data_IF_831867272902
#
_entry.id   IF_831867272902
#
_cell.length_a   1.000
_cell.length_b   1.000
_cell.length_c   1.000
_cell.angle_alpha   90.00
_cell.angle_beta   90.00
_cell.angle_gamma   90.00
#
_symmetry.space_group_name_H-M   'P 1'
#
loop_
_entity.id
_entity.type
_entity.pdbx_description
1 polymer ?
#
# COMPACT_ATOMS: atom_id res chain seq x y z
N UNK A 1 4.50 -40.11 -11.31
CA UNK A 1 5.16 -39.70 -12.22
C UNK A 1 6.15 -38.22 -11.05
N UNK A 2 6.63 -38.73 -10.18
CA UNK A 2 7.07 -37.30 -9.19
C UNK A 2 7.71 -36.32 -10.03
N UNK A 3 7.05 -34.59 -9.95
CA UNK A 3 7.60 -33.42 -10.46
C UNK A 3 9.09 -33.23 -10.07
N UNK A 4 10.49 -33.01 -10.88
CA UNK A 4 11.49 -33.32 -10.45
C UNK A 4 11.46 -31.85 -10.38
N UNK A 5 11.64 -31.26 -9.43
CA UNK A 5 11.15 -30.08 -9.04
C UNK A 5 12.59 -29.00 -9.43
N UNK A 6 12.07 -27.71 -9.85
CA UNK A 6 13.51 -27.53 -9.94
C UNK A 6 14.38 -26.82 -9.40
N UNK A 7 15.73 -27.42 -9.64
CA UNK A 7 16.56 -27.98 -7.97
C UNK A 7 16.93 -26.53 -7.59
N UNK A 8 16.79 -25.00 -8.53
CA UNK A 8 16.92 -23.84 -8.42
C UNK A 8 15.65 -23.30 -7.22
N UNK A 9 14.62 -23.79 -7.42
CA UNK A 9 13.62 -23.26 -6.60
C UNK A 9 13.61 -23.77 -5.15
N UNK A 10 14.05 -25.45 -4.80
CA UNK A 10 14.46 -26.08 -3.92
C UNK A 10 15.64 -25.08 -2.70
N UNK A 11 16.50 -24.67 -3.87
CA UNK A 11 17.62 -24.15 -3.16
C UNK A 11 17.30 -22.56 -2.26
N UNK A 12 15.92 -21.54 -3.37
CA UNK A 12 16.03 -20.82 -3.13
C UNK A 12 14.98 -20.91 -1.76
N UNK A 13 13.66 -21.96 -1.97
CA UNK A 13 13.22 -22.33 -0.90
C UNK A 13 13.80 -22.36 0.44
N UNK A 14 15.01 -23.52 0.50
CA UNK A 14 15.93 -23.33 1.74
C UNK A 14 16.62 -22.27 2.22
N UNK A 15 17.18 -21.05 1.07
CA UNK A 15 17.83 -20.32 1.89
C UNK A 15 16.23 -18.90 2.68
N UNK A 16 15.24 -19.17 1.70
CA UNK A 16 13.93 -17.96 2.82
C UNK A 16 14.20 -18.73 4.05
N UNK A 17 13.94 -20.41 3.88
CA UNK A 17 13.47 -20.70 5.34
C UNK A 17 14.73 -20.91 6.30
N UNK A 18 15.91 -20.41 5.34
CA UNK A 18 17.18 -20.02 6.81
C UNK A 18 17.28 -18.78 7.18
N UNK A 19 16.86 -18.06 5.98
CA UNK A 19 16.52 -16.38 6.63
C UNK A 19 16.24 -16.07 7.59
N UNK A 20 14.74 -16.57 7.60
CA UNK A 20 13.81 -16.17 7.89
C UNK A 20 13.74 -17.15 9.78
N UNK A 21 14.25 -18.58 9.84
CA UNK A 21 14.59 -18.80 10.39
C UNK A 21 15.96 -18.03 11.38
N UNK A 22 16.90 -17.54 11.11
CA UNK A 22 18.38 -16.73 11.26
C UNK A 22 17.31 -15.05 12.33
N UNK A 23 16.58 -15.10 11.49
CA UNK A 23 15.71 -13.74 11.80
C UNK A 23 15.61 -13.94 12.76
N UNK A 24 14.47 -14.96 13.47
CA UNK A 24 13.42 -15.29 14.27
C UNK A 24 14.23 -15.35 15.25
N UNK A 25 14.60 -15.06 16.53
CA UNK A 25 15.79 -15.61 17.05
C UNK A 25 14.75 -15.16 18.79
N UNK A 26 13.64 -14.89 18.23
CA UNK A 26 12.45 -14.63 19.74
C UNK A 26 11.30 -14.42 19.49
N UNK A 27 10.25 -14.09 19.80
CA UNK A 27 8.96 -13.37 19.78
C UNK A 27 8.94 -12.04 19.03
N UNK A 28 8.10 -12.24 17.30
CA UNK A 28 8.42 -11.30 16.61
C UNK A 28 7.37 -10.39 16.08
N UNK A 29 6.84 -9.45 15.81
CA UNK A 29 5.94 -8.83 15.15
C UNK A 29 6.16 -8.74 13.40
N UNK A 30 5.32 -9.17 12.82
CA UNK A 30 5.41 -8.99 11.30
C UNK A 30 4.62 -7.95 10.96
N UNK A 31 5.33 -7.32 9.94
CA UNK A 31 4.19 -5.91 9.15
C UNK A 31 3.37 -6.73 8.09
N UNK A 32 2.17 -6.85 8.26
CA UNK A 32 1.47 -7.90 7.49
C UNK A 32 0.76 -7.16 6.72
N UNK A 33 0.69 -7.48 5.39
CA UNK A 33 -0.27 -6.87 4.51
C UNK A 33 -1.13 -7.94 3.30
N UNK A 34 -0.95 -9.37 3.80
CA UNK A 34 -1.74 -10.21 3.28
C UNK A 34 -0.86 -10.34 1.55
N UNK A 35 0.32 -9.98 1.54
CA UNK A 35 1.07 -9.91 0.36
C UNK A 35 1.60 -11.77 0.52
N UNK A 36 1.96 -12.00 -0.82
CA UNK A 36 3.19 -13.35 -0.71
C UNK A 36 4.30 -12.79 -0.20
N UNK A 37 4.67 -11.93 -0.17
CA UNK A 37 5.78 -11.84 0.77
C UNK A 37 5.97 -11.26 1.78
N UNK A 38 4.95 -11.16 2.73
CA UNK A 38 4.67 -10.20 4.12
C UNK A 38 4.23 -11.82 4.46
N UNK A 39 3.30 -12.96 3.72
CA UNK A 39 2.60 -13.65 4.25
C UNK A 39 3.56 -15.01 4.48
N UNK A 40 4.43 -15.15 3.15
CA UNK A 40 5.63 -16.20 2.94
C UNK A 40 6.47 -16.35 4.71
N UNK A 41 6.92 -14.48 4.83
CA UNK A 41 7.60 -14.02 6.29
C UNK A 41 6.83 -14.93 7.52
N UNK A 42 5.71 -14.63 7.29
CA UNK A 42 4.72 -15.47 8.49
C UNK A 42 4.35 -16.55 8.69
N UNK A 43 4.22 -16.88 7.79
CA UNK A 43 4.42 -18.63 7.35
C UNK A 43 5.47 -19.32 8.08
N UNK A 44 6.90 -18.51 8.07
CA UNK A 44 7.63 -19.49 8.41
C UNK A 44 8.32 -19.11 9.68
N UNK A 45 7.98 -17.45 9.82
CA UNK A 45 8.67 -17.22 11.67
C UNK A 45 7.64 -17.67 12.17
N UNK A 46 6.28 -18.23 12.31
CA UNK A 46 5.40 -18.64 13.52
C UNK A 46 5.64 -19.76 13.29
N UNK A 47 6.86 -20.68 12.28
CA UNK A 47 6.68 -22.07 12.70
C UNK A 47 8.53 -21.81 13.56
N UNK A 48 8.91 -20.66 14.06
CA UNK A 48 10.51 -20.96 14.62
C UNK A 48 10.07 -19.92 15.63
N UNK A 49 9.25 -18.93 16.28
CA UNK A 49 8.80 -18.40 17.29
C UNK A 49 7.37 -18.07 17.71
N UNK A 50 6.91 -17.24 18.84
CA UNK A 50 5.38 -16.65 19.03
C UNK A 50 5.49 -15.19 17.78
N UNK A 51 4.92 -15.23 17.17
CA UNK A 51 4.50 -14.29 15.69
C UNK A 51 3.16 -13.58 15.66
N UNK A 52 3.05 -12.04 16.08
CA UNK A 52 1.98 -11.01 16.25
C UNK A 52 2.09 -10.78 14.36
N UNK A 53 1.07 -10.39 14.16
CA UNK A 53 0.35 -10.14 12.39
C UNK A 53 -0.29 -8.96 12.86
N UNK A 54 0.63 -7.80 12.52
CA UNK A 54 -0.15 -6.41 12.48
C UNK A 54 -0.53 -5.74 10.56
N UNK A 55 -1.48 -5.31 11.14
CA UNK A 55 -2.01 -4.98 9.88
C UNK A 55 -2.88 -3.12 9.64
N UNK A 56 -2.24 -2.11 9.18
CA UNK A 56 -2.65 -1.19 9.34
C UNK A 56 -2.99 -0.35 8.22
N UNK A 57 -4.15 -0.24 8.19
CA UNK A 57 -5.03 0.81 7.01
C UNK A 57 -6.25 1.90 7.53
N UNK A 58 -6.61 2.85 6.44
CA UNK A 58 -7.79 3.16 6.59
C UNK A 58 -8.91 2.47 6.70
N UNK A 59 -10.02 2.72 7.07
CA UNK A 59 -11.38 2.44 6.57
C UNK A 59 -11.80 1.78 5.57
N UNK A 60 -11.92 0.52 5.10
CA UNK A 60 -12.58 0.09 3.96
C UNK A 60 -10.84 -0.30 3.23
N UNK A 61 -9.85 0.20 3.76
CA UNK A 61 -8.12 -0.36 2.83
C UNK A 61 -7.91 -1.87 2.59
N UNK A 62 -7.16 -1.47 1.41
CA UNK A 62 -7.62 -3.13 0.50
C UNK A 62 -6.37 -3.93 1.36
N UNK A 63 -5.24 -3.69 2.26
CA UNK A 63 -4.53 -4.39 3.05
C UNK A 63 -5.40 -4.90 4.33
N UNK A 64 -6.53 -3.94 4.78
CA UNK A 64 -6.81 -4.79 5.81
C UNK A 64 -7.62 -5.94 5.83
N UNK A 65 -8.10 -5.79 4.38
CA UNK A 65 -8.77 -7.29 3.95
C UNK A 65 -8.53 -8.30 3.78
N UNK A 66 -7.26 -8.11 2.53
CA UNK A 66 -6.21 -8.74 2.11
C UNK A 66 -5.34 -10.00 3.46
N UNK A 67 -4.98 -9.00 4.55
CA UNK A 67 -4.26 -9.49 5.86
C UNK A 67 -5.07 -10.22 6.19
N UNK A 68 -6.76 -9.71 6.71
CA UNK A 68 -7.32 -10.78 7.35
C UNK A 68 -7.66 -12.22 6.69
N UNK A 69 -8.10 -11.79 5.50
CA UNK A 69 -8.17 -13.34 4.60
C UNK A 69 -7.03 -14.20 5.08
N UNK A 70 -5.69 -13.43 4.61
CA UNK A 70 -4.14 -14.45 4.61
C UNK A 70 -4.00 -15.40 6.02
N UNK A 71 -4.32 -14.43 7.16
CA UNK A 71 -3.82 -14.45 8.34
C UNK A 71 -5.16 -15.90 8.41
N UNK A 72 -6.27 -15.36 8.43
CA UNK A 72 -7.37 -16.84 8.23
C UNK A 72 -6.96 -18.07 7.63
N UNK A 73 -6.29 -17.89 6.77
CA UNK A 73 -5.89 -19.06 5.52
C UNK A 73 -4.61 -19.67 6.01
N UNK A 74 -3.41 -19.26 6.75
CA UNK A 74 -2.28 -19.47 7.70
C UNK A 74 -3.31 -20.14 9.19
N UNK A 75 -4.37 -20.21 10.09
CA UNK A 75 -4.65 -20.12 11.18
C UNK A 75 -3.95 -19.65 11.91
N UNK A 76 -3.37 -18.44 11.81
CA UNK A 76 -2.33 -16.85 12.18
C UNK A 76 -3.00 -15.71 12.53
N UNK A 77 -3.35 -15.98 14.23
CA UNK A 77 -3.61 -14.29 14.50
C UNK A 77 -3.49 -12.93 14.11
N UNK A 78 -3.98 -12.14 13.75
CA UNK A 78 -3.61 -10.46 13.33
C UNK A 78 -5.08 -9.76 14.33
N UNK A 79 -4.19 -8.92 14.47
CA UNK A 79 -4.46 -7.48 14.96
C UNK A 79 -4.55 -6.26 14.08
N UNK A 80 -5.77 -5.55 14.03
CA UNK A 80 -6.11 -4.99 12.59
C UNK A 80 -6.21 -3.19 13.27
N UNK A 81 -5.53 -3.02 12.89
CA UNK A 81 -4.96 -1.22 12.93
C UNK A 81 -5.91 -0.54 12.11
N UNK A 82 -6.87 -0.02 12.35
CA UNK A 82 -7.86 0.83 11.77
C UNK A 82 -7.74 1.57 12.12
N UNK A 83 -7.08 3.25 11.08
CA UNK A 83 -7.03 4.29 11.67
C UNK A 83 -7.59 5.69 11.01
N UNK A 84 -8.34 6.15 10.98
CA UNK A 84 -8.95 7.65 10.54
C UNK A 84 -8.12 8.05 9.84
N UNK A 85 -8.02 8.60 8.28
CA UNK A 85 -7.38 9.87 7.58
C UNK A 85 -6.52 10.18 8.11
N UNK A 86 -7.25 11.12 8.99
CA UNK A 86 -6.88 12.08 9.94
C UNK A 86 -6.20 11.48 10.74
N UNK A 87 -6.01 10.40 11.51
CA UNK A 87 -4.70 10.22 12.26
C UNK A 87 -3.79 9.95 11.37
N UNK A 88 -3.96 8.90 9.73
CA UNK A 88 -2.81 8.86 9.28
C UNK A 88 -2.06 9.68 8.68
N UNK A 89 -2.99 10.93 8.77
CA UNK A 89 -1.91 12.72 8.03
C UNK A 89 -0.75 12.88 9.13
N UNK A 90 -1.78 12.72 10.54
CA UNK A 90 -0.49 13.35 11.88
C UNK A 90 0.41 12.56 12.20
N UNK A 91 0.13 11.03 11.82
CA UNK A 91 1.41 10.03 12.06
C UNK A 91 2.09 10.75 10.98
N UNK A 92 1.94 10.80 9.43
CA UNK A 92 2.48 11.30 8.35
C UNK A 92 3.63 12.39 8.80
N UNK A 93 3.16 13.49 9.78
CA UNK A 93 4.02 14.62 10.35
C UNK A 93 4.62 14.39 11.29
N UNK A 94 4.22 14.01 11.95
CA UNK A 94 5.41 12.56 13.07
C UNK A 94 6.25 11.94 12.64
N UNK A 95 6.25 11.25 11.42
CA UNK A 95 7.35 10.35 10.94
C UNK A 95 8.35 11.51 9.76
N UNK A 96 7.58 12.27 9.27
CA UNK A 96 8.29 13.54 8.71
C UNK A 96 9.05 14.29 9.35
N UNK A 97 8.44 14.34 10.67
CA UNK A 97 9.53 15.60 11.63
C UNK A 97 10.61 14.55 12.33
N UNK A 98 10.31 13.22 12.20
CA UNK A 98 11.41 12.12 12.81
C UNK A 98 12.85 12.26 12.07
N UNK A 99 12.22 11.77 10.84
CA UNK A 99 13.32 11.58 9.81
C UNK A 99 13.13 11.87 8.50
N UNK A 100 14.21 12.33 7.71
CA UNK A 100 14.72 12.80 6.71
C UNK A 100 14.02 12.08 5.83
N UNK A 101 12.74 12.43 5.27
CA UNK A 101 12.80 11.63 4.11
C UNK A 101 11.59 11.92 2.88
N UNK A 102 11.50 11.60 1.52
CA UNK A 102 11.07 12.34 0.69
C UNK A 102 9.28 12.20 0.89
N UNK A 103 8.79 12.52 0.40
CA UNK A 103 7.02 12.80 0.60
C UNK A 103 6.49 11.70 0.38
N UNK A 104 7.06 10.95 -0.96
CA UNK A 104 6.78 9.17 -1.80
C UNK A 104 7.76 8.15 -0.43
N UNK A 105 8.52 8.88 0.32
CA UNK A 105 9.16 7.91 1.42
C UNK A 105 8.32 8.00 2.41
N UNK A 106 7.66 8.91 2.63
CA UNK A 106 6.39 8.90 3.79
C UNK A 106 5.75 8.36 3.52
N UNK A 107 5.10 8.34 2.49
CA UNK A 107 3.75 7.82 2.33
C UNK A 107 3.89 6.46 2.23
N UNK A 108 5.48 5.95 1.42
CA UNK A 108 5.41 4.55 1.97
C UNK A 108 5.75 3.58 3.25
N UNK A 109 6.77 4.21 3.84
CA UNK A 109 7.30 4.10 4.99
C UNK A 109 6.05 3.69 5.90
N UNK A 110 4.83 5.13 5.92
CA UNK A 110 3.95 5.63 7.63
C UNK A 110 3.12 3.84 7.90
N UNK A 111 2.93 2.35 7.19
CA UNK A 111 2.61 1.62 7.40
C UNK A 111 3.25 0.95 8.29
N UNK A 112 4.48 0.61 7.70
CA UNK A 112 5.52 0.37 8.73
C UNK A 112 5.83 1.27 9.78
N UNK A 113 5.55 2.60 10.22
CA UNK A 113 6.07 3.34 11.29
C UNK A 113 4.95 3.03 12.09
N UNK A 114 3.34 3.01 11.64
CA UNK A 114 2.50 2.70 12.56
C UNK A 114 2.28 1.51 13.10
N UNK A 115 2.80 0.30 12.53
CA UNK A 115 2.86 -1.23 13.13
C UNK A 115 4.08 -1.13 13.49
N UNK A 116 5.46 -0.42 13.79
CA UNK A 116 6.61 -0.33 14.85
C UNK A 116 6.33 0.11 16.07
N UNK A 117 5.01 1.27 15.76
CA UNK A 117 4.68 1.93 17.38
C UNK A 117 3.79 1.07 17.85
N UNK A 118 3.24 0.29 17.38
CA UNK A 118 2.31 -0.90 17.94
C UNK A 118 2.72 -1.95 18.29
N UNK A 119 3.93 -2.63 17.61
CA UNK A 119 4.27 -3.44 17.90
C UNK A 119 4.75 -4.11 19.50
N UNK A 120 4.02 -5.35 19.61
CA UNK A 120 4.41 -5.59 20.97
C UNK A 120 5.18 -6.19 21.45
N UNK A 121 6.48 -6.93 20.25
CA UNK A 121 7.79 -7.63 20.34
C UNK A 121 8.73 -6.17 20.15
N UNK A 122 9.92 -6.56 20.37
CA UNK A 122 10.97 -5.89 19.61
C UNK A 122 11.57 -6.03 18.82
N UNK A 123 11.15 -7.69 18.19
CA UNK A 123 11.56 -8.04 16.98
C UNK A 123 10.57 -7.80 15.63
N UNK A 124 10.95 -6.64 14.58
CA UNK A 124 10.02 -6.48 13.53
C UNK A 124 10.67 -7.42 12.22
N UNK A 125 9.81 -7.92 11.67
CA UNK A 125 9.78 -8.70 10.56
C UNK A 125 9.01 -8.09 9.50
N UNK A 126 9.92 -8.01 8.38
CA UNK A 126 9.07 -7.34 6.82
C UNK A 126 9.28 -8.11 5.79
N UNK A 127 8.17 -7.93 4.51
CA UNK A 127 8.34 -8.75 3.62
C UNK A 127 10.12 -7.47 2.61
N UNK A 128 10.40 -6.57 2.55
CA UNK A 128 10.60 -5.80 2.15
C UNK A 128 12.01 -6.46 1.22
N UNK A 129 12.63 -5.35 0.41
CA UNK A 129 13.25 -6.29 -0.86
C UNK A 129 12.79 -7.52 -1.76
N UNK A 130 11.78 -8.19 -1.26
CA UNK A 130 11.38 -9.30 -2.28
C UNK A 130 10.86 -8.42 -3.82
N UNK A 131 10.06 -6.87 -3.76
CA UNK A 131 10.06 -6.47 -5.17
C UNK A 131 11.35 -5.99 -6.14
N UNK A 132 12.40 -5.68 -5.52
CA UNK A 132 13.43 -5.23 -5.88
C UNK A 132 14.14 -6.55 -6.31
N UNK A 133 14.14 -7.95 -5.33
CA UNK A 133 15.26 -8.86 -5.88
C UNK A 133 14.29 -10.02 -6.82
N UNK A 134 12.82 -10.10 -6.90
CA UNK A 134 12.09 -10.45 -7.75
C UNK A 134 11.62 -9.90 -8.83
N UNK A 135 11.40 -8.58 -8.92
CA UNK A 135 11.26 -8.13 -10.11
C UNK A 135 9.43 -7.48 -9.79
N UNK A 136 9.08 -7.41 -8.68
CA UNK A 136 7.67 -7.55 -8.41
C UNK A 136 7.08 -5.95 -8.70
N UNK A 137 7.85 -4.72 -9.17
CA UNK A 137 6.73 -3.59 -9.73
C UNK A 137 6.65 -3.40 -11.15
N UNK A 138 5.71 -3.27 -11.55
CA UNK A 138 5.08 -3.10 -12.35
C UNK A 138 5.72 -2.15 -13.56
N UNK A 139 6.82 -0.74 -12.65
CA UNK A 139 8.03 -0.16 -14.02
C UNK A 139 8.97 -1.34 -14.70
N UNK A 140 9.39 -2.27 -13.87
CA UNK A 140 10.33 -3.35 -14.83
C UNK A 140 9.83 -3.94 -15.64
N UNK A 141 8.29 -3.64 -16.04
CA UNK A 141 7.41 -4.62 -17.17
C UNK A 141 6.80 -3.75 -18.42
N UNK A 142 7.14 -1.99 -17.90
CA UNK A 142 6.77 -1.02 -19.29
C UNK A 142 7.89 -1.14 -20.48
N UNK A 143 6.81 -1.29 -21.53
CA UNK A 143 7.54 -1.46 -22.87
C UNK A 143 9.15 -0.28 -22.76
N UNK A 144 10.11 -0.97 -23.36
CA UNK A 144 11.34 -0.21 -23.42
C UNK A 144 12.01 -0.11 -22.12
N UNK A 145 11.18 -0.84 -20.75
CA UNK A 145 12.50 -0.62 -19.55
C UNK A 145 13.38 -1.46 -19.35
N UNK A 146 14.85 -1.07 -19.14
CA UNK A 146 16.21 -1.22 -18.67
C UNK A 146 16.33 -1.90 -17.53
N UNK A 147 15.15 -2.52 -16.51
CA UNK A 147 15.53 -2.43 -14.96
C UNK A 147 17.00 -3.09 -14.47
N UNK A 148 17.71 -3.07 -13.61
CA UNK A 148 18.85 -3.96 -12.96
C UNK A 148 18.45 -4.11 -11.79
N UNK A 149 18.02 -5.27 -11.12
CA UNK A 149 17.51 -5.48 -10.25
C UNK A 149 18.79 -5.49 -8.92
N UNK A 150 19.94 -5.84 -9.63
CA UNK A 150 20.85 -5.90 -8.66
C UNK A 150 21.14 -4.42 -8.20
N UNK A 151 21.07 -3.25 -9.10
CA UNK A 151 20.93 -2.07 -8.67
C UNK A 151 20.16 -2.02 -7.53
N UNK A 152 19.03 -2.03 -8.01
CA UNK A 152 18.15 -1.58 -6.99
C UNK A 152 18.08 -2.09 -5.79
N UNK A 153 18.41 -3.74 -5.25
CA UNK A 153 18.67 -4.15 -4.48
C UNK A 153 19.89 -3.42 -3.64
N UNK A 154 20.56 -3.13 -4.10
CA UNK A 154 22.16 -2.57 -3.47
C UNK A 154 21.66 -0.90 -2.74
N UNK A 155 20.62 -0.84 -4.05
CA UNK A 155 19.67 0.99 -3.39
C UNK A 155 18.87 1.02 -2.14
N UNK A 156 18.47 -0.14 -2.44
CA UNK A 156 17.42 -0.56 -0.99
C UNK A 156 18.28 -0.52 0.26
N UNK A 157 19.22 -1.43 0.18
CA UNK A 157 20.30 -2.08 1.55
C UNK A 157 20.87 -0.21 1.58
N UNK A 158 20.93 0.19 0.50
CA UNK A 158 22.19 1.39 1.50
C UNK A 158 21.24 2.28 1.97
N UNK A 159 19.96 2.42 1.34
CA UNK A 159 18.68 3.08 2.27
C UNK A 159 18.27 2.58 3.93
N UNK A 160 18.11 1.49 3.87
CA UNK A 160 17.39 0.20 5.03
C UNK A 160 18.01 1.65 6.62
N UNK A 161 19.03 1.19 6.68
CA UNK A 161 20.19 2.29 8.01
C UNK A 161 18.83 3.21 8.27
N UNK A 162 18.90 4.33 7.28
CA UNK A 162 18.16 5.32 7.21
C UNK A 162 16.84 5.32 7.34
N UNK A 163 15.93 4.36 7.06
CA UNK A 163 14.96 4.20 6.73
C UNK A 163 13.85 3.15 7.82
N UNK A 164 13.91 1.95 7.24
CA UNK A 164 13.29 1.06 8.50
C UNK A 164 14.38 0.50 9.58
N UNK A 165 15.43 0.48 9.70
CA UNK A 165 16.30 0.29 10.88
C UNK A 165 15.90 1.65 11.60
N UNK A 166 16.09 2.89 11.41
CA UNK A 166 15.56 4.08 12.16
C UNK A 166 14.64 4.48 12.87
N UNK A 167 13.49 3.41 11.92
CA UNK A 167 11.92 3.47 12.09
C UNK A 167 11.75 2.88 13.49
N UNK A 168 12.44 1.10 13.49
CA UNK A 168 12.73 0.58 14.27
C UNK A 168 13.32 1.00 15.54
N UNK A 169 14.45 1.57 15.31
CA UNK A 169 15.28 2.08 16.56
C UNK A 169 14.45 3.57 17.18
N UNK A 170 13.68 4.13 16.26
CA UNK A 170 12.89 4.82 17.52
C UNK A 170 12.09 4.47 18.55
N UNK A 171 11.27 3.51 17.80
CA UNK A 171 10.61 2.66 18.78
C UNK A 171 11.07 1.39 19.69
N UNK A 172 12.48 1.66 20.04
CA UNK A 172 13.51 0.79 20.56
C UNK A 172 13.10 -0.95 19.85
N UNK A 173 12.83 -1.04 18.88
CA UNK A 173 12.84 -2.44 17.88
C UNK A 173 13.88 -2.82 17.20
N UNK A 174 14.06 -3.80 16.87
CA UNK A 174 14.80 -4.51 15.78
C UNK A 174 14.24 -4.68 14.32
N UNK A 175 14.75 -4.83 13.27
CA UNK A 175 14.08 -5.12 12.30
C UNK A 175 14.43 -5.85 11.27
N UNK A 176 14.26 -7.13 10.77
CA UNK A 176 15.06 -7.91 9.73
C UNK A 176 13.76 -7.83 8.30
N UNK A 177 14.39 -8.11 7.33
CA UNK A 177 14.02 -7.83 6.15
C UNK A 177 14.75 -9.83 5.01
N UNK A 178 14.40 -10.45 6.20
CA UNK A 178 14.90 -12.11 5.02
C UNK A 178 14.78 -12.35 3.86
N UNK A 179 14.45 -11.41 2.82
CA UNK A 179 14.63 -11.37 1.55
C UNK A 179 15.97 -10.45 1.22
N UNK A 180 16.53 -9.63 2.13
CA UNK A 180 18.00 -9.19 1.92
C UNK A 180 18.87 -9.65 2.23
N UNK A 181 18.90 -10.69 2.89
CA UNK A 181 19.61 -11.72 3.52
C UNK A 181 20.41 -12.10 2.11
N UNK A 182 21.75 -11.97 2.83
CA UNK A 182 23.18 -12.54 1.41
C UNK A 182 22.76 -13.85 0.97
N UNK A 183 22.43 -14.86 1.30
CA UNK A 183 21.98 -15.92 1.10
C UNK A 183 20.87 -16.38 -0.02
N UNK A 184 19.50 -15.36 0.57
CA UNK A 184 18.12 -15.02 -0.44
C UNK A 184 18.51 -14.59 -1.94
N UNK A 185 19.38 -13.30 -1.57
CA UNK A 185 19.73 -12.70 -2.69
C UNK A 185 20.92 -13.63 -3.51
N UNK A 186 22.03 -14.43 -3.17
CA UNK A 186 22.42 -15.21 -4.16
C UNK A 186 21.74 -16.53 -4.78
N UNK A 187 20.89 -16.52 -3.94
CA UNK A 187 19.96 -17.68 -4.28
C UNK A 187 18.94 -17.49 -5.55
N UNK A 188 18.39 -16.37 -5.64
CA UNK A 188 17.11 -15.68 -6.62
C UNK A 188 18.41 -14.96 -7.63
N UNK A 189 19.45 -14.40 -7.71
CA UNK A 189 20.37 -14.17 -8.80
C UNK A 189 20.65 -15.32 -9.73
N UNK A 190 20.39 -16.45 -8.94
CA UNK A 190 20.80 -17.81 -10.12
C UNK A 190 19.71 -17.93 -11.04
N UNK A 191 18.60 -17.11 -10.82
CA UNK A 191 17.55 -17.09 -11.64
C UNK A 191 17.27 -15.39 -12.70
N UNK A 192 17.51 -15.51 -14.02
CA UNK A 192 17.62 -14.49 -15.06
C UNK A 192 16.59 -13.60 -14.53
N UNK A 193 17.28 -12.22 -14.62
CA UNK A 193 16.23 -10.93 -14.11
C UNK A 193 14.64 -11.51 -15.32
N UNK A 194 14.95 -11.65 -16.38
CA UNK A 194 13.77 -11.97 -17.42
C UNK A 194 12.50 -12.94 -17.03
N UNK A 195 13.23 -14.05 -16.26
CA UNK A 195 12.05 -14.92 -15.32
C UNK A 195 11.40 -14.23 -13.99
N UNK A 196 12.34 -13.56 -13.30
CA UNK A 196 12.16 -12.58 -12.29
C UNK A 196 10.65 -11.70 -12.70
N UNK A 197 11.05 -11.11 -13.49
CA UNK A 197 10.10 -9.79 -13.73
C UNK A 197 9.36 -9.91 -14.50
N UNK A 198 9.03 -11.11 -15.32
CA UNK A 198 7.85 -11.93 -15.94
C UNK A 198 6.71 -11.76 -15.29
N UNK A 199 5.28 -11.52 -15.96
CA UNK A 199 3.99 -10.94 -15.54
C UNK A 199 3.81 -12.09 -14.85
N UNK A 200 2.86 -12.14 -13.73
CA UNK A 200 2.64 -10.84 -13.15
C UNK A 200 4.05 -10.04 -11.92
N UNK A 201 5.06 -10.73 -12.21
CA UNK A 201 6.58 -9.99 -11.36
C UNK A 201 6.43 -11.26 -10.09
N UNK A 202 7.42 -11.56 -9.74
CA UNK A 202 8.20 -12.06 -8.55
C UNK A 202 7.65 -14.21 -8.62
N UNK A 203 8.17 -14.06 -10.02
CA UNK A 203 8.22 -15.74 -10.54
C UNK A 203 8.63 -16.62 -9.84
N UNK A 204 9.43 -16.77 -9.46
CA UNK A 204 10.86 -17.66 -8.52
C UNK A 204 9.95 -17.74 -7.23
N UNK A 205 9.87 -16.25 -6.65
CA UNK A 205 9.37 -16.34 -5.42
C UNK A 205 7.47 -16.94 -4.83
N UNK A 206 7.16 -17.10 -5.84
CA UNK A 206 5.35 -17.26 -5.93
C UNK A 206 5.10 -18.80 -5.81
N UNK A 207 6.87 -19.32 -6.86
CA UNK A 207 7.04 -20.98 -7.17
C UNK A 207 7.24 -21.57 -5.35
N UNK A 208 8.46 -20.74 -5.12
CA UNK A 208 8.68 -21.12 -3.41
C UNK A 208 7.69 -21.46 -2.66
N UNK A 209 6.48 -20.01 -3.29
CA UNK A 209 5.40 -19.80 -1.43
C UNK A 209 4.68 -21.37 -2.12
N UNK A 210 4.52 -21.38 -3.20
CA UNK A 210 3.47 -22.76 -3.33
C UNK A 210 4.50 -23.86 -2.78
N UNK A 211 5.59 -23.90 -3.63
CA UNK A 211 6.55 -25.65 -2.59
C UNK A 211 6.28 -25.49 -1.47
N UNK A 212 6.49 -24.62 -0.35
CA UNK A 212 6.39 -24.04 1.09
C UNK A 212 5.25 -24.75 1.28
N UNK A 213 4.08 -24.68 0.64
CA UNK A 213 2.68 -25.07 1.21
C UNK A 213 1.74 -23.61 1.04
N UNK A 214 2.80 -21.98 0.85
CA UNK A 214 1.65 -21.21 0.93
C UNK A 214 0.35 -21.45 0.15
N UNK A 215 -0.68 -21.40 0.71
CA UNK A 215 -1.94 -21.58 -0.23
C UNK A 215 -2.00 -20.35 -1.20
N UNK A 216 -2.92 -21.43 -2.81
CA UNK A 216 -2.31 -20.34 -3.71
C UNK A 216 -3.49 -18.79 -4.12
N UNK A 217 -4.82 -18.88 -3.28
CA UNK A 217 -5.25 -17.42 -3.18
C UNK A 217 -3.69 -16.42 -2.99
N UNK A 218 -2.92 -16.50 -1.91
CA UNK A 218 -1.96 -15.40 -1.56
C UNK A 218 -1.09 -15.75 -2.05
N UNK A 219 -0.23 -16.87 -2.91
CA UNK A 219 0.97 -16.88 -3.53
C UNK A 219 0.88 -16.38 -4.63
N UNK A 220 -0.64 -15.78 -5.34
CA UNK A 220 -1.00 -15.60 -6.68
C UNK A 220 -1.59 -14.56 -6.66
N UNK A 221 -1.69 -13.71 -5.49
CA UNK A 221 -1.83 -12.46 -4.98
C UNK A 221 -1.52 -11.17 -5.75
N UNK A 222 -2.25 -10.69 -6.60
CA UNK A 222 -1.77 -8.90 -7.47
C UNK A 222 -0.98 -7.98 -6.34
N UNK A 223 0.60 -7.68 -6.84
CA UNK A 223 1.17 -6.67 -5.83
C UNK A 223 0.26 -5.58 -5.93
N UNK A 224 0.08 -4.88 -4.58
CA UNK A 224 -0.49 -3.76 -4.52
C UNK A 224 1.17 -2.64 -3.46
N UNK A 225 1.54 -1.84 -3.31
CA UNK A 225 2.15 -1.30 -2.71
C UNK A 225 1.69 -0.31 -1.66
N UNK A 226 2.41 -0.80 -0.51
CA UNK A 226 1.96 -0.26 0.86
C UNK A 226 1.04 0.87 0.67
N UNK A 227 2.28 1.74 0.12
CA UNK A 227 1.19 3.24 0.32
C UNK A 227 -0.20 3.07 -0.32
N UNK A 228 -0.66 2.31 -1.57
CA UNK A 228 -1.99 2.05 -1.81
C UNK A 228 -3.10 0.95 -1.08
N UNK A 229 -2.21 0.41 -0.63
CA UNK A 229 -2.90 -0.66 -0.20
C UNK A 229 -3.53 -0.69 1.42
N UNK A 230 -2.52 0.33 2.45
CA UNK A 230 -3.06 0.57 3.25
C UNK A 230 -4.18 1.78 3.27
N UNK A 231 -4.48 2.59 2.12
CA UNK A 231 -4.80 4.43 1.76
C UNK A 231 -4.07 5.62 2.60
N UNK A 232 -2.76 4.97 3.02
CA UNK A 232 -1.67 5.84 3.05
C UNK A 232 -1.37 7.27 2.23
N UNK A 233 -1.47 7.17 0.90
CA UNK A 233 -0.90 8.18 0.10
C UNK A 233 -2.53 9.07 -0.51
N UNK A 234 -3.62 7.93 -0.24
CA UNK A 234 -4.84 8.35 -0.26
C UNK A 234 -5.22 9.51 0.76
N UNK A 235 -4.80 9.63 1.90
CA UNK A 235 -5.30 10.05 3.05
C UNK A 235 -4.00 11.50 2.96
N UNK A 236 -2.69 11.23 2.83
CA UNK A 236 -1.92 12.04 2.55
C UNK A 236 -2.02 13.09 1.73
N UNK A 237 -1.93 12.65 0.35
CA UNK A 237 -2.70 13.49 -0.75
C UNK A 237 -4.02 13.86 -0.88
N UNK A 238 -5.08 13.65 0.14
CA UNK A 238 -6.15 13.82 0.14
C UNK A 238 -6.44 15.44 0.98
N UNK A 239 -5.11 15.36 2.09
CA UNK A 239 -5.28 16.41 3.50
C UNK A 239 -4.43 17.81 2.30
N UNK A 240 -3.77 17.31 1.60
CA UNK A 240 -3.02 18.27 0.59
C UNK A 240 -3.96 19.37 -0.32
N UNK A 241 -4.86 18.37 -0.48
CA UNK A 241 -6.22 19.34 -1.45
C UNK A 241 -6.73 20.04 -1.47
N UNK A 242 -6.65 21.47 -1.74
CA UNK A 242 -8.20 22.47 -1.01
C UNK A 242 -9.06 22.07 -1.17
N UNK A 243 -10.20 22.58 -0.31
CA UNK A 243 -11.91 22.73 -0.66
C UNK A 243 -12.63 23.69 -0.53
N UNK A 244 -13.41 23.66 -1.12
CA UNK A 244 -14.46 24.95 -1.04
C UNK A 244 -15.88 24.04 -0.95
N UNK A 245 -16.52 24.20 -0.23
CA UNK A 245 -18.12 23.83 0.11
C UNK A 245 -19.20 24.82 -0.05
N UNK A 246 -20.33 24.57 -0.98
CA UNK A 246 -20.80 25.57 -1.20
C UNK A 246 -22.47 24.48 -0.58
N UNK A 247 -23.71 25.70 -0.94
CA UNK A 247 -24.51 25.27 -0.26
C UNK A 247 -25.65 25.92 -1.26
N UNK A 248 -26.20 25.59 -2.23
CA UNK A 248 -26.90 26.04 -2.93
C UNK A 248 -28.21 25.92 -3.18
N UNK A 249 -29.67 26.83 -2.65
CA UNK A 249 -30.33 26.94 -2.52
C UNK A 249 -31.29 27.67 -4.13
N UNK A 250 -32.32 26.41 -4.47
CA UNK A 250 -32.93 26.68 -6.12
C UNK A 250 -34.33 27.19 -5.28
N UNK A 251 -35.51 28.30 -6.28
CA UNK A 251 -36.56 28.04 -5.97
C UNK A 251 -37.70 26.76 -6.27
N UNK A 252 -37.34 25.91 -6.84
CA UNK A 252 -37.96 24.53 -6.88
C UNK A 252 -36.80 23.67 -6.57
N UNK A 253 -37.67 21.88 -6.55
CA UNK A 253 -36.71 21.12 -6.59
C UNK A 253 -36.83 20.53 -8.14
N UNK A 254 -37.52 21.06 -8.86
CA UNK A 254 -37.44 20.40 -10.43
C UNK A 254 -35.91 21.37 -10.44
N UNK A 255 -35.91 22.32 -10.25
CA UNK A 255 -34.64 23.67 -11.27
C UNK A 255 -33.08 22.92 -10.17
N UNK A 256 -33.33 22.54 -9.21
CA UNK A 256 -32.24 21.86 -8.08
C UNK A 256 -31.82 20.55 -8.90
N UNK A 257 -33.13 19.50 -9.65
CA UNK A 257 -32.68 18.45 -10.02
C UNK A 257 -31.40 18.84 -11.59
N UNK A 258 -32.55 19.66 -12.26
CA UNK A 258 -32.30 20.05 -13.47
C UNK A 258 -30.41 20.07 -13.36
N UNK A 259 -30.22 21.75 -12.65
CA UNK A 259 -28.97 22.04 -12.29
C UNK A 259 -28.20 20.50 -12.13
N UNK A 260 -28.29 19.53 -11.43
CA UNK A 260 -27.49 18.73 -10.48
C UNK A 260 -27.09 17.94 -12.03
N UNK A 261 -28.13 17.47 -12.72
CA UNK A 261 -27.72 16.66 -13.78
C UNK A 261 -26.92 17.69 -14.61
N UNK A 262 -27.07 18.73 -15.36
CA UNK A 262 -26.69 19.59 -16.21
C UNK A 262 -25.10 19.94 -15.71
N UNK A 263 -24.41 19.19 -14.13
CA UNK A 263 -23.55 19.60 -13.88
C UNK A 263 -22.63 18.48 -13.54
N UNK A 264 -23.46 17.57 -13.17
CA UNK A 264 -22.50 15.92 -13.19
C UNK A 264 -21.14 15.55 -14.34
N UNK A 265 -21.74 15.84 -15.88
CA UNK A 265 -21.04 15.08 -16.59
C UNK A 265 -19.44 15.92 -16.46
N UNK A 266 -19.20 17.23 -16.80
CA UNK A 266 -18.20 18.18 -16.59
C UNK A 266 -17.42 18.13 -15.53
N UNK A 267 -17.71 17.57 -14.33
CA UNK A 267 -17.13 17.71 -13.42
C UNK A 267 -16.69 16.73 -12.38
N UNK A 268 -17.12 15.45 -12.88
CA UNK A 268 -16.65 14.13 -12.43
C UNK A 268 -15.12 13.94 -12.27
N UNK A 269 -14.85 13.95 -10.55
CA UNK A 269 -13.40 13.84 -10.10
C UNK A 269 -13.01 14.75 -9.18
N UNK A 270 -13.50 15.83 -8.79
CA UNK A 270 -13.21 16.94 -8.13
C UNK A 270 -14.54 18.18 -7.54
N UNK A 271 -15.75 17.16 -8.09
CA UNK A 271 -16.96 18.09 -7.32
C UNK A 271 -18.24 16.83 -7.37
N UNK A 272 -18.08 16.70 -5.89
CA UNK A 272 -19.40 16.04 -5.16
C UNK A 272 -20.54 16.53 -4.97
N UNK A 273 -21.59 15.80 -5.41
CA UNK A 273 -22.99 17.22 -5.15
C UNK A 273 -23.87 15.89 -4.56
N UNK A 274 -24.97 16.28 -3.61
CA UNK A 274 -25.61 15.55 -2.60
C UNK A 274 -27.03 16.92 -3.00
N UNK A 275 -28.29 16.62 -3.11
CA UNK A 275 -29.34 16.97 -3.24
C UNK A 275 -30.21 16.85 -2.15
N UNK A 276 -30.77 17.82 -1.99
CA UNK A 276 -32.06 17.74 -0.31
C UNK A 276 -33.05 18.86 -0.76
N UNK A 277 -33.96 18.14 -1.66
CA UNK A 277 -35.40 18.90 -2.12
C UNK A 277 -34.50 19.74 -3.22
N UNK A 278 -35.41 21.58 -2.93
CA UNK A 278 -34.13 22.50 -3.61
C UNK A 278 -33.06 22.85 -3.46
N UNK A 279 -32.22 22.00 -2.53
CA UNK A 279 -30.89 22.50 -2.02
C UNK A 279 -30.05 21.54 -2.61
N UNK A 280 -28.45 22.16 -3.02
CA UNK A 280 -27.61 21.51 -3.89
C UNK A 280 -26.57 21.73 -2.19
N UNK A 281 -25.84 21.10 -1.81
CA UNK A 281 -24.64 20.40 -1.50
C UNK A 281 -23.50 20.11 -1.62
N UNK A 282 -22.33 20.90 -2.43
CA UNK A 282 -21.61 20.79 -3.26
C UNK A 282 -20.46 21.05 -2.31
N UNK A 283 -19.78 20.11 -2.76
CA UNK A 283 -17.89 20.20 -2.73
C UNK A 283 -17.04 20.27 -3.74
N UNK A 284 -15.82 21.20 -3.61
CA UNK A 284 -14.93 20.96 -5.13
C UNK A 284 -13.75 20.78 -4.45
N UNK A 285 -12.94 20.27 -4.59
CA UNK A 285 -11.77 19.41 -4.62
C UNK A 285 -10.40 20.46 -5.68
N UNK A 286 -9.47 20.40 -5.32
CA UNK A 286 -8.19 21.01 -5.86
C UNK A 286 -6.98 21.12 -5.57
N UNK A 287 -5.90 20.83 -5.78
CA UNK A 287 -4.44 21.12 -5.98
C UNK A 287 -3.98 22.67 -5.37
N UNK A 288 -4.63 23.15 -5.73
CA UNK A 288 -4.26 24.84 -5.26
C UNK A 288 -5.21 25.32 -5.31
N UNK A 289 -5.21 27.11 -4.51
CA UNK A 289 -5.97 27.71 -4.10
C UNK A 289 -6.27 28.49 -5.79
N UNK A 290 -5.59 28.90 -6.43
CA UNK A 290 -5.87 29.20 -7.90
C UNK A 290 -6.85 28.24 -8.83
N UNK A 291 -6.10 26.96 -8.88
CA UNK A 291 -7.17 25.60 -9.28
C UNK A 291 -8.66 25.40 -8.77
N UNK A 292 -8.54 25.93 -7.03
CA UNK A 292 -10.03 25.63 -6.58
C UNK A 292 -10.91 27.11 -7.15
N UNK A 293 -10.59 28.01 -7.20
CA UNK A 293 -11.18 29.17 -7.55
C UNK A 293 -11.86 29.03 -9.21
N UNK A 294 -10.36 28.80 -10.35
CA UNK A 294 -11.33 28.26 -11.58
C UNK A 294 -12.20 27.31 -11.32
N UNK A 295 -11.70 26.14 -10.76
CA UNK A 295 -13.21 24.96 -10.62
C UNK A 295 -14.42 25.28 -10.08
N UNK A 296 -14.56 26.50 -8.78
CA UNK A 296 -15.95 27.10 -8.33
C UNK A 296 -16.00 27.88 -9.57
N UNK A 297 -15.66 28.89 -10.17
CA UNK A 297 -16.14 29.99 -11.38
C UNK A 297 -16.80 29.09 -12.66
N UNK A 298 -16.18 27.73 -12.59
CA UNK A 298 -16.63 27.38 -14.17
C UNK A 298 -17.75 26.48 -12.93
N UNK A 299 -17.80 25.93 -11.83
CA UNK A 299 -19.24 24.81 -11.57
C UNK A 299 -19.75 26.20 -11.37
N UNK A 300 -19.89 27.32 -10.94
CA UNK A 300 -21.11 28.21 -10.44
C UNK A 300 -21.41 29.13 -11.91
N UNK A 301 -21.10 28.77 -13.13
CA UNK A 301 -20.71 29.90 -14.01
C UNK A 301 -21.72 28.42 -15.06
N UNK A 302 -21.61 27.12 -15.05
CA UNK A 302 -22.49 26.02 -15.58
C UNK A 302 -24.06 25.76 -14.65
N UNK A 303 -23.65 25.95 -13.07
CA UNK A 303 -25.12 26.04 -12.61
C UNK A 303 -26.14 26.67 -12.79
N UNK A 304 -25.46 28.27 -12.21
CA UNK A 304 -26.19 29.78 -13.10
C UNK A 304 -26.85 29.41 -14.65
N UNK A 305 -26.13 28.76 -15.45
CA UNK A 305 -27.00 28.54 -17.00
C UNK A 305 -27.73 27.53 -16.60
N UNK A 306 -27.76 26.49 -16.12
CA UNK A 306 -28.44 25.34 -16.30
C UNK A 306 -29.94 25.77 -15.12
N UNK A 307 -29.92 26.58 -14.11
CA UNK A 307 -31.12 27.30 -13.10
C UNK A 307 -31.89 28.08 -14.29
N UNK A 308 -31.49 28.86 -15.07
CA UNK A 308 -32.05 29.86 -15.70
C UNK A 308 -32.61 28.89 -16.63
N UNK A 309 -32.34 28.05 -17.57
CA UNK A 309 -33.00 26.53 -18.51
C UNK A 309 -33.99 26.56 -17.75
N UNK A 310 -33.98 25.71 -16.44
CA UNK A 310 -34.68 25.47 -15.78
C UNK A 310 -36.08 25.97 -15.01
N UNK A 311 -36.09 27.73 -15.00
CA UNK A 311 -36.83 28.64 -14.84
C UNK A 311 -37.62 28.02 -15.82
N UNK A 312 -37.69 28.46 -17.10
CA UNK A 312 -38.39 29.09 -18.25
C UNK A 312 -38.74 27.99 -18.76
N UNK A 313 -38.34 26.91 -18.71
CA UNK A 313 -39.58 25.20 -18.85
C UNK A 313 -40.56 25.08 -17.69
#
# INVERSE_FOLDING_TARGET
MGKVGDARIAQLASAIETAVAAATSGPATVAFSGGVDSSLVAMLASSHAETELLVVGTPGAHDLAAAEESAALLDLNISRLEISPTQMVAASQELAATLRLSQQEVEFLLPFWLVAREATHPLLLCGQGADELFGGYERFRRPGAAPDLAAEVAELQARLPQREEAIARHFAAEVACPFLDARVVAAAEAFPQTERILAPGKGPLRAVAAELGLPAVIAQRPKKAAQYGSGAQKAIRGAQQQRLALTLRFPSVAVAASVAVATTPDNAGWVTLERDGATLEVRIVAASVGSLREAAEDFLACAALAARVAEKD
#
